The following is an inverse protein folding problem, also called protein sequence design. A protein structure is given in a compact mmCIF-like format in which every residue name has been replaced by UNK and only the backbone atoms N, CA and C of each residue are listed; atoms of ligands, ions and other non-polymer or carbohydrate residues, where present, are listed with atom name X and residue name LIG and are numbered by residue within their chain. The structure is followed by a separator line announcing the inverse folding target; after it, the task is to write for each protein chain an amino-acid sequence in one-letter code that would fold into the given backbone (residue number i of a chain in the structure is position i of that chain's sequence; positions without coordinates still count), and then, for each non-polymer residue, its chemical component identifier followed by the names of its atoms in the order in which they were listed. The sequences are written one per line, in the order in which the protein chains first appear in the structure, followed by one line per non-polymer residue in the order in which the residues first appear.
data_IF_789538895277
#
_entry.id   IF_789538895277
#
_cell.length_a   1.000
_cell.length_b   1.000
_cell.length_c   1.000
_cell.angle_alpha   90.00
_cell.angle_beta   90.00
_cell.angle_gamma   90.00
#
_symmetry.space_group_name_H-M   'P 1'
#
loop_
_entity.id
_entity.type
_entity.pdbx_description
1 polymer ?
#
# COMPACT_ATOMS: atom_id res chain seq x y z
N UNK A 1 16.30 -20.86 -7.41
CA UNK A 1 16.66 -19.00 -6.76
C UNK A 1 16.16 -18.50 -7.66
N UNK A 2 15.09 -18.45 -9.06
CA UNK A 2 14.81 -17.84 -9.82
C UNK A 2 13.24 -17.99 -10.46
N UNK A 3 12.68 -17.94 -9.59
CA UNK A 3 11.37 -18.01 -9.98
C UNK A 3 10.48 -16.74 -9.66
N UNK A 4 9.31 -17.07 -10.43
CA UNK A 4 8.43 -15.53 -10.44
C UNK A 4 7.58 -15.59 -9.10
N UNK A 5 7.99 -16.60 -7.87
CA UNK A 5 7.28 -16.75 -6.44
C UNK A 5 8.55 -16.16 -5.60
N UNK A 6 9.66 -16.14 -5.88
CA UNK A 6 10.53 -15.81 -5.03
C UNK A 6 10.68 -14.40 -4.42
N UNK A 7 9.84 -14.30 -3.21
CA UNK A 7 9.87 -12.32 -2.72
C UNK A 7 10.78 -13.08 -1.29
N UNK A 8 11.89 -13.45 -1.58
CA UNK A 8 12.42 -13.86 0.03
C UNK A 8 13.56 -13.00 -0.03
N UNK A 9 14.27 -11.94 1.38
CA UNK A 9 14.72 -11.75 1.99
C UNK A 9 16.20 -12.33 2.03
N UNK A 10 17.27 -12.64 1.27
CA UNK A 10 18.11 -13.72 1.43
C UNK A 10 19.29 -12.72 2.05
N UNK A 11 20.11 -13.52 3.05
CA UNK A 11 21.10 -12.84 3.76
C UNK A 11 22.38 -12.60 2.42
N UNK A 12 22.42 -13.47 0.81
CA UNK A 12 23.30 -13.38 0.17
C UNK A 12 22.69 -11.94 -0.62
N UNK A 13 21.74 -11.72 -0.68
CA UNK A 13 21.42 -10.39 -1.49
C UNK A 13 21.08 -9.18 -0.68
N UNK A 14 21.06 -9.53 0.82
CA UNK A 14 21.29 -8.33 1.62
C UNK A 14 22.81 -7.60 1.77
N UNK A 15 23.57 -9.06 1.51
CA UNK A 15 24.76 -8.51 1.56
C UNK A 15 25.38 -7.55 -0.03
N UNK A 16 24.77 -7.99 -1.04
CA UNK A 16 25.01 -7.46 -1.70
C UNK A 16 24.92 -5.78 -1.85
N UNK A 17 22.96 -5.65 -1.81
CA UNK A 17 22.72 -4.54 -1.01
C UNK A 17 23.97 -3.26 -0.31
N UNK A 18 24.31 -3.94 0.53
CA UNK A 18 24.95 -3.43 1.43
C UNK A 18 26.75 -3.38 0.80
N UNK A 19 27.16 -4.31 0.19
CA UNK A 19 28.60 -3.80 -0.41
C UNK A 19 28.04 -2.63 -1.91
N UNK A 20 27.47 -2.71 -2.91
CA UNK A 20 26.97 -1.49 -3.58
C UNK A 20 26.64 -0.02 -2.87
N UNK A 21 25.66 -0.35 -1.54
CA UNK A 21 25.21 1.28 -1.28
C UNK A 21 26.76 1.86 -0.19
N UNK A 22 27.64 1.15 0.07
CA UNK A 22 28.82 1.25 0.47
C UNK A 22 29.86 1.93 -0.59
N UNK A 23 29.39 1.90 -1.62
CA UNK A 23 30.43 2.66 -2.74
C UNK A 23 30.02 4.22 -2.81
N UNK A 24 28.94 4.28 -2.23
CA UNK A 24 28.63 5.67 -2.30
C UNK A 24 28.81 5.96 -1.17
N UNK A 25 28.24 5.57 0.05
CA UNK A 25 28.50 6.12 1.24
C UNK A 25 28.99 4.99 2.17
N UNK A 26 30.21 5.39 2.69
CA UNK A 26 31.30 4.41 2.98
C UNK A 26 31.23 3.87 4.57
N UNK A 27 30.65 5.19 5.30
CA UNK A 27 30.25 4.55 6.80
C UNK A 27 28.88 4.79 6.85
N UNK A 28 28.04 4.09 5.56
CA UNK A 28 26.77 3.25 6.44
C UNK A 28 26.17 2.91 7.39
N UNK A 29 25.55 2.53 8.25
CA UNK A 29 25.22 1.88 9.51
C UNK A 29 24.17 1.04 8.89
N UNK A 30 24.52 -0.14 8.73
CA UNK A 30 23.14 -1.07 8.01
C UNK A 30 22.30 -1.46 9.22
N UNK A 31 22.66 -1.33 10.94
CA UNK A 31 22.13 -1.44 11.87
C UNK A 31 20.67 -0.70 12.06
N UNK A 32 20.64 0.34 11.54
CA UNK A 32 19.59 1.68 11.49
C UNK A 32 18.28 1.41 10.30
N UNK A 33 19.07 0.15 9.56
CA UNK A 33 17.43 -0.57 8.82
C UNK A 33 16.55 -0.72 9.54
N UNK A 34 15.69 -0.43 9.13
CA UNK A 34 14.14 -0.68 9.97
C UNK A 34 13.09 -1.34 9.25
N UNK A 35 13.37 -2.31 8.18
CA UNK A 35 12.75 -2.89 7.19
C UNK A 35 13.06 -2.88 5.71
N UNK A 36 12.87 -3.91 5.60
CA UNK A 36 13.85 -4.51 4.23
C UNK A 36 12.61 -5.61 3.22
N UNK A 37 12.30 -5.28 2.40
CA UNK A 37 11.28 -6.08 1.17
C UNK A 37 12.32 -6.47 0.09
N UNK A 38 11.60 -7.35 -0.66
CA UNK A 38 12.36 -7.98 -1.97
C UNK A 38 10.65 -7.95 -2.58
N UNK A 39 10.80 -7.80 -4.37
CA UNK A 39 9.46 -8.29 -4.97
C UNK A 39 10.12 -8.84 -6.09
N UNK A 40 9.32 -9.22 -7.06
CA UNK A 40 9.32 -9.51 -8.40
C UNK A 40 8.74 -8.91 -9.59
N UNK A 41 9.84 -8.70 -10.50
CA UNK A 41 9.62 -7.36 -11.28
C UNK A 41 8.27 -8.19 -12.71
N UNK A 42 7.67 -8.09 -12.93
CA UNK A 42 7.06 -8.34 -14.05
C UNK A 42 7.39 -8.00 -15.46
N UNK A 43 8.27 -8.80 -15.86
CA UNK A 43 9.15 -9.37 -16.86
C UNK A 43 8.83 -10.08 -17.76
N UNK A 44 9.52 -10.15 -19.06
CA UNK A 44 9.20 -11.36 -20.22
C UNK A 44 10.47 -11.40 -20.83
N UNK A 45 10.57 -12.45 -21.99
CA UNK A 45 11.88 -12.37 -22.75
C UNK A 45 11.62 -11.51 -23.88
N UNK A 46 11.24 -10.80 -24.49
CA UNK A 46 10.69 -10.05 -25.49
C UNK A 46 11.50 -8.84 -25.51
N UNK A 47 12.00 -8.29 -23.87
CA UNK A 47 12.88 -7.11 -23.64
C UNK A 47 11.59 -5.68 -23.53
N UNK A 48 10.64 -5.50 -24.33
CA UNK A 48 9.82 -4.48 -24.22
C UNK A 48 8.47 -4.95 -23.89
N UNK A 49 7.66 -4.08 -23.40
CA UNK A 49 5.97 -4.33 -23.01
C UNK A 49 4.93 -5.19 -23.89
N UNK A 50 4.60 -5.93 -23.50
CA UNK A 50 3.51 -6.65 -24.57
C UNK A 50 1.93 -6.20 -24.53
N UNK A 51 1.66 -5.53 -25.87
CA UNK A 51 0.30 -4.75 -25.60
C UNK A 51 0.09 -5.54 -27.26
N UNK A 52 -0.50 -6.55 -26.82
CA UNK A 52 -1.18 -7.30 -27.95
C UNK A 52 -2.82 -7.55 -27.90
N UNK A 53 -3.18 -8.18 -28.95
CA UNK A 53 -4.49 -9.29 -28.47
C UNK A 53 -4.32 -10.59 -28.57
N UNK A 54 -4.10 -11.39 -27.86
CA UNK A 54 -3.87 -12.51 -28.13
C UNK A 54 -5.24 -13.66 -28.31
N UNK A 55 -6.53 -12.87 -27.93
CA UNK A 55 -7.62 -13.70 -28.99
C UNK A 55 -8.76 -12.34 -29.38
N UNK A 56 -9.67 -12.96 -29.90
CA UNK A 56 -11.25 -12.31 -30.02
C UNK A 56 -11.46 -11.49 -28.68
N UNK A 57 -11.73 -9.97 -28.60
CA UNK A 57 -11.92 -9.53 -27.34
C UNK A 57 -10.51 -9.63 -26.67
N UNK A 58 -9.70 -9.65 -26.36
CA UNK A 58 -9.03 -10.57 -25.38
C UNK A 58 -7.32 -9.65 -25.44
N UNK A 59 -6.89 -8.68 -24.72
CA UNK A 59 -5.70 -7.81 -24.96
C UNK A 59 -5.13 -7.99 -24.13
N UNK A 60 -4.07 -8.73 -24.46
CA UNK A 60 -2.62 -8.20 -23.10
C UNK A 60 -1.90 -6.89 -22.69
N UNK A 61 -1.74 -6.62 -21.69
CA UNK A 61 -1.17 -5.39 -20.97
C UNK A 61 0.20 -6.00 -20.48
N UNK A 62 0.84 -6.54 -20.83
CA UNK A 62 1.45 -7.17 -20.14
C UNK A 62 3.67 -6.91 -19.90
N UNK A 63 3.96 -7.87 -18.79
CA UNK A 63 5.28 -7.41 -18.71
C UNK A 63 5.82 -5.91 -18.64
N UNK A 64 4.85 -5.18 -17.85
CA UNK A 64 4.87 -3.26 -17.62
C UNK A 64 5.92 -3.40 -16.24
N UNK A 65 6.90 -3.15 -16.67
CA UNK A 65 8.20 -2.91 -15.77
C UNK A 65 8.50 -1.09 -15.78
N UNK A 66 9.71 -0.77 -15.57
CA UNK A 66 9.98 0.94 -15.91
C UNK A 66 9.68 1.23 -17.59
N UNK A 67 8.71 2.07 -17.91
CA UNK A 67 8.13 3.31 -17.21
C UNK A 67 6.73 2.95 -16.99
N UNK A 68 6.60 1.76 -16.56
CA UNK A 68 5.05 1.30 -17.14
C UNK A 68 3.60 2.55 -16.21
N UNK A 69 4.56 2.70 -14.41
CA UNK A 69 3.61 3.67 -13.99
C UNK A 69 3.19 5.19 -14.65
N UNK A 70 4.20 5.65 -15.07
CA UNK A 70 4.66 6.92 -16.18
C UNK A 70 3.29 6.90 -17.52
N UNK A 71 4.04 5.26 -17.88
CA UNK A 71 3.26 5.01 -19.49
C UNK A 71 1.77 4.53 -19.28
N UNK A 72 1.26 4.57 -17.84
CA UNK A 72 0.01 3.94 -17.58
C UNK A 72 -1.41 4.37 -18.50
N UNK A 73 -1.42 5.75 -18.16
CA UNK A 73 -2.23 6.58 -19.14
C UNK A 73 -2.26 5.94 -20.68
N UNK A 74 -1.34 6.14 -21.26
CA UNK A 74 -1.28 5.82 -23.05
C UNK A 74 -0.94 4.29 -23.03
N UNK A 75 -0.78 3.88 -22.15
CA UNK A 75 -1.18 1.89 -22.70
C UNK A 75 -2.66 1.78 -22.41
N UNK A 76 -2.93 2.18 -21.46
CA UNK A 76 -4.72 2.00 -21.78
C UNK A 76 -5.39 2.70 -22.76
N UNK A 77 -4.95 4.08 -23.24
CA UNK A 77 -5.69 4.20 -24.96
C UNK A 77 -4.98 3.36 -25.42
N UNK A 78 -4.08 2.76 -25.78
CA UNK A 78 -3.91 1.98 -26.80
C UNK A 78 -4.13 0.40 -26.92
N UNK A 79 -4.23 -0.12 -25.33
CA UNK A 79 -5.24 -1.09 -25.23
C UNK A 79 -7.17 -1.05 -25.76
N UNK A 80 -7.63 0.29 -25.11
CA UNK A 80 -8.87 0.77 -25.87
C UNK A 80 -8.63 0.66 -27.58
N UNK A 81 -7.79 1.19 -27.92
CA UNK A 81 -8.04 1.45 -29.21
C UNK A 81 -7.81 -0.52 -30.17
N UNK A 82 -6.87 -1.07 -29.61
CA UNK A 82 -6.86 -2.47 -30.24
C UNK A 82 -8.53 -2.90 -29.56
N UNK A 83 -8.88 -2.76 -28.58
CA UNK A 83 -10.09 -3.46 -28.08
C UNK A 83 -11.10 -3.47 -28.98
N UNK A 84 -11.34 -1.42 -29.48
CA UNK A 84 -12.47 -1.48 -30.30
C UNK A 84 -12.65 -2.04 -31.43
N UNK A 85 -10.98 -2.19 -32.11
CA UNK A 85 -11.15 -3.30 -33.43
C UNK A 85 -11.40 -4.61 -33.58
N UNK A 86 -10.82 -4.60 -32.16
CA UNK A 86 -11.08 -6.64 -31.99
C UNK A 86 -12.92 -6.83 -32.05
N UNK A 87 -13.20 -6.21 -31.18
CA UNK A 87 -14.85 -6.07 -31.00
C UNK A 87 -15.60 -5.54 -32.17
N UNK A 88 -15.07 -4.84 -32.96
CA UNK A 88 -15.87 -4.06 -33.73
C UNK A 88 -16.93 -3.12 -32.94
N UNK A 89 -16.55 -2.24 -32.43
CA UNK A 89 -17.15 -1.73 -31.31
C UNK A 89 -16.47 -0.40 -30.79
N UNK A 90 -17.01 1.00 -31.15
CA UNK A 90 -16.55 2.07 -30.42
C UNK A 90 -17.34 2.11 -28.47
N UNK A 91 -16.29 2.23 -28.19
CA UNK A 91 -16.56 3.16 -26.82
C UNK A 91 -16.84 3.82 -26.25
N UNK A 92 -17.74 4.55 -25.74
CA UNK A 92 -17.88 5.79 -25.33
C UNK A 92 -17.24 6.37 -23.90
N UNK A 93 -16.44 7.28 -24.14
CA UNK A 93 -15.81 7.66 -22.92
C UNK A 93 -17.01 8.15 -21.38
N UNK A 94 -16.54 7.86 -20.31
CA UNK A 94 -17.09 8.33 -19.51
C UNK A 94 -17.03 9.73 -19.20
N UNK A 95 -18.31 10.51 -18.78
CA UNK A 95 -17.98 12.21 -19.08
C UNK A 95 -17.82 12.02 -16.97
N UNK A 96 -17.84 11.60 -16.55
CA UNK A 96 -17.76 11.41 -15.18
C UNK A 96 -17.20 10.33 -14.24
N UNK A 97 -16.10 10.47 -13.47
CA UNK A 97 -15.23 9.97 -12.73
C UNK A 97 -14.36 10.55 -11.85
N UNK A 98 -14.58 9.64 -10.14
CA UNK A 98 -13.55 10.49 -8.99
C UNK A 98 -11.96 9.93 -9.50
N UNK A 99 -11.27 11.39 -9.64
CA UNK A 99 -9.86 10.59 -10.14
C UNK A 99 -9.20 11.32 -9.06
N UNK A 100 -9.74 11.94 -7.98
CA UNK A 100 -9.00 12.36 -7.24
C UNK A 100 -9.29 12.35 -5.65
N UNK A 101 -8.63 12.13 -4.69
CA UNK A 101 -9.43 12.04 -3.35
C UNK A 101 -8.22 13.22 -2.39
N UNK A 102 -9.50 13.59 -1.53
CA UNK A 102 -8.46 14.46 -0.42
C UNK A 102 -8.34 13.75 0.22
N UNK A 103 -7.14 13.52 0.92
CA UNK A 103 -6.25 13.11 2.51
C UNK A 103 -6.02 13.66 3.20
N UNK A 104 -6.13 13.89 4.34
CA UNK A 104 -5.75 14.65 5.30
C UNK A 104 -4.27 14.11 5.58
N UNK A 105 -3.09 14.72 5.53
CA UNK A 105 -2.11 14.06 5.88
C UNK A 105 -1.54 15.04 7.76
N UNK A 106 -2.00 14.76 8.46
CA UNK A 106 -1.70 15.47 9.97
C UNK A 106 -0.40 15.74 10.60
N UNK A 107 0.91 14.95 9.59
CA UNK A 107 1.91 15.74 10.08
C UNK A 107 2.36 16.70 8.95
N UNK A 108 1.91 16.76 8.00
CA UNK A 108 2.06 18.10 6.92
C UNK A 108 1.68 19.15 7.48
N UNK A 109 0.82 19.11 8.49
CA UNK A 109 -0.12 20.36 8.54
C UNK A 109 0.45 21.08 9.66
N UNK A 110 0.30 22.13 9.24
CA UNK A 110 0.81 23.29 9.95
C UNK A 110 0.20 23.47 11.67
N UNK A 111 0.45 23.95 12.46
CA UNK A 111 -0.35 24.26 14.32
C UNK A 111 -2.27 25.09 14.42
N UNK A 112 -2.17 25.80 12.95
CA UNK A 112 -3.34 26.61 13.21
C UNK A 112 -4.36 25.31 12.60
N UNK A 113 -4.00 24.79 11.21
CA UNK A 113 -4.79 23.94 10.69
C UNK A 113 -4.94 22.60 11.51
N UNK A 114 -3.79 22.04 12.18
CA UNK A 114 -4.02 20.82 13.36
C UNK A 114 -5.14 21.07 13.78
N UNK A 115 -5.21 22.55 14.89
CA UNK A 115 -6.22 23.38 15.91
C UNK A 115 -7.81 23.05 14.96
N UNK A 116 -7.26 23.48 13.63
CA UNK A 116 -8.65 23.47 12.86
C UNK A 116 -9.75 22.41 12.53
N UNK A 117 -8.61 21.23 12.41
CA UNK A 117 -8.76 19.55 11.83
C UNK A 117 -9.61 18.75 13.95
N UNK A 118 -9.01 19.38 14.16
CA UNK A 118 -8.99 18.36 15.64
C UNK A 118 -10.19 19.37 15.97
N UNK A 119 -10.80 20.27 15.69
CA UNK A 119 -12.17 21.03 16.72
C UNK A 119 -12.87 20.55 15.51
N UNK A 120 -12.85 20.33 14.56
CA UNK A 120 -14.10 19.85 13.47
C UNK A 120 -14.38 17.99 13.94
N UNK A 121 -13.07 17.43 14.22
CA UNK A 121 -13.24 16.04 14.84
C UNK A 121 -11.77 16.00 15.49
N UNK A 122 -12.28 15.47 16.51
CA UNK A 122 -11.40 15.72 18.07
C UNK A 122 -10.27 14.05 17.74
N UNK A 123 -11.04 13.17 17.04
CA UNK A 123 -10.46 11.88 16.45
C UNK A 123 -9.11 12.39 16.01
N UNK A 124 -8.81 13.48 15.23
CA UNK A 124 -7.23 13.89 14.94
C UNK A 124 -6.65 14.33 15.85
N UNK A 125 -7.36 14.77 17.03
CA UNK A 125 -6.26 14.78 18.28
C UNK A 125 -5.59 13.65 18.98
N UNK A 126 -6.03 12.65 18.45
CA UNK A 126 -5.28 11.26 19.21
C UNK A 126 -4.28 10.42 18.31
N UNK A 127 -2.98 11.17 18.37
CA UNK A 127 -1.84 10.48 17.88
C UNK A 127 -1.66 9.14 18.57
N UNK A 128 -1.85 7.74 17.45
CA UNK A 128 -1.97 6.80 17.34
C UNK A 128 -0.61 6.16 16.86
N UNK A 129 0.13 6.47 15.68
CA UNK A 129 1.55 5.86 15.33
C UNK A 129 2.54 7.34 16.01
N UNK A 130 3.06 7.00 16.71
CA UNK A 130 4.27 7.84 17.04
C UNK A 130 5.29 8.38 15.76
N UNK A 131 5.75 7.08 15.63
CA UNK A 131 6.77 7.67 14.50
C UNK A 131 6.52 8.04 13.19
N UNK A 132 5.23 7.97 12.55
CA UNK A 132 4.82 8.60 11.58
C UNK A 132 3.90 9.67 11.80
N UNK A 133 3.63 10.19 12.52
CA UNK A 133 2.54 11.29 13.33
C UNK A 133 1.26 10.89 13.03
N UNK A 134 0.76 9.62 13.23
CA UNK A 134 -0.70 9.28 12.21
C UNK A 134 -1.33 9.34 13.27
N UNK A 135 -2.84 10.12 13.15
CA UNK A 135 -3.94 9.98 14.05
C UNK A 135 -4.90 9.01 14.14
N UNK A 136 -5.72 8.54 14.99
CA UNK A 136 -7.41 8.19 15.37
C UNK A 136 -7.56 8.45 14.07
N UNK A 137 -7.89 9.95 13.65
CA UNK A 137 -8.81 10.08 12.15
C UNK A 137 -8.25 9.55 11.20
N UNK A 138 -6.98 9.75 11.13
CA UNK A 138 -6.27 9.52 9.87
C UNK A 138 -6.50 8.23 9.71
N UNK A 139 -6.59 7.26 10.13
CA UNK A 139 -7.48 5.57 9.96
C UNK A 139 -8.71 5.58 10.35
N UNK A 140 -9.32 6.12 10.36
CA UNK A 140 -10.97 5.90 10.65
C UNK A 140 -11.39 7.03 8.79
N UNK A 141 -10.83 8.05 8.74
CA UNK A 141 -10.99 8.15 7.44
C UNK A 141 -10.78 7.36 6.32
N UNK A 142 -9.66 6.76 6.39
CA UNK A 142 -9.21 5.56 5.59
C UNK A 142 -9.88 4.42 5.65
N UNK A 143 -10.50 4.02 6.93
CA UNK A 143 -11.50 2.77 6.86
C UNK A 143 -12.27 3.06 6.07
N UNK A 144 -13.27 3.84 6.12
CA UNK A 144 -14.39 4.83 5.51
C UNK A 144 -14.49 4.89 4.22
N UNK A 145 -13.05 5.15 3.49
CA UNK A 145 -12.46 5.58 1.90
C UNK A 145 -13.35 4.35 0.94
N UNK A 146 -14.02 5.08 -0.22
CA UNK A 146 -14.48 4.10 -1.20
C UNK A 146 -13.97 2.83 -1.54
N UNK A 147 -12.74 2.24 -1.14
CA UNK A 147 -12.15 1.07 -1.10
C UNK A 147 -11.03 0.67 0.32
N UNK A 148 -11.96 0.60 1.05
CA UNK A 148 -12.11 0.16 2.90
C UNK A 148 -10.80 -0.63 3.10
N UNK A 149 -9.87 -0.47 3.38
CA UNK A 149 -8.61 -1.92 4.04
C UNK A 149 -9.88 -2.12 4.85
N UNK A 150 -9.16 -3.85 4.71
CA UNK A 150 -9.79 -4.71 5.68
C UNK A 150 -8.57 -5.18 6.58
N UNK A 151 -7.73 -4.32 6.80
CA UNK A 151 -6.13 -5.36 7.02
C UNK A 151 -5.08 -4.33 7.52
N UNK A 152 -4.26 -4.55 8.96
CA UNK A 152 -3.64 -3.74 9.35
C UNK A 152 -2.99 -3.34 8.39
N UNK A 153 -2.09 -4.09 7.37
CA UNK A 153 -1.33 -3.77 6.19
C UNK A 153 -2.06 -2.58 5.16
N UNK A 154 -3.11 -2.65 5.08
CA UNK A 154 -4.26 -1.95 4.45
C UNK A 154 -3.96 -0.15 5.18
N UNK A 155 -4.18 -0.48 6.20
CA UNK A 155 -4.07 0.89 6.95
C UNK A 155 -2.51 1.03 6.76
N UNK A 156 -1.64 0.63 7.16
CA UNK A 156 -0.05 0.29 6.91
C UNK A 156 0.02 1.24 5.57
N UNK A 157 -0.36 0.84 4.47
CA UNK A 157 -0.28 1.36 2.99
C UNK A 157 -1.12 2.69 2.75
N UNK A 158 -2.03 2.73 3.62
CA UNK A 158 -2.70 3.91 3.43
C UNK A 158 -2.59 5.21 4.32
N UNK A 159 -2.29 4.92 5.45
CA UNK A 159 -1.87 5.87 6.67
C UNK A 159 -0.14 6.17 6.57
N UNK A 160 0.33 4.90 6.91
CA UNK A 160 1.62 4.97 7.25
C UNK A 160 1.86 4.39 8.90
N UNK A 161 0.79 3.87 9.62
CA UNK A 161 0.71 3.89 10.59
C UNK A 161 1.12 2.21 10.53
N UNK A 162 2.54 2.42 11.36
CA UNK A 162 3.46 1.14 11.52
C UNK A 162 4.29 0.88 10.42
N UNK A 163 4.54 2.18 9.46
CA UNK A 163 6.05 2.03 8.63
C UNK A 163 7.26 2.89 9.41
N UNK A 164 6.88 2.83 10.26
CA UNK A 164 8.20 3.99 11.15
C UNK A 164 8.76 2.72 12.01
N UNK A 165 10.38 3.31 12.74
CA UNK A 165 10.77 2.51 13.28
C UNK A 165 10.75 1.07 14.00
N UNK A 166 8.87 1.46 14.68
CA UNK A 166 8.70 0.20 15.55
C UNK A 166 8.07 -0.73 14.54
N UNK A 167 8.10 -0.61 13.75
CA UNK A 167 7.32 -1.27 12.46
C UNK A 167 6.29 -2.05 12.86
N UNK A 168 5.01 -1.36 13.63
CA UNK A 168 3.84 -1.64 13.88
C UNK A 168 4.03 -1.97 15.86
N UNK A 169 4.62 -2.26 16.42
CA UNK A 169 4.95 -3.07 17.30
C UNK A 169 4.05 -2.51 18.52
N UNK A 170 3.75 -0.94 18.61
CA UNK A 170 3.23 -0.12 19.26
C UNK A 170 1.70 0.34 18.88
N UNK A 171 1.63 0.81 17.68
CA UNK A 171 0.57 1.21 17.41
C UNK A 171 -0.40 0.15 16.75
N UNK A 172 0.08 -1.20 16.71
CA UNK A 172 -0.70 -2.07 15.95
C UNK A 172 -1.88 -2.61 16.51
N UNK A 173 -1.75 -2.95 18.19
CA UNK A 173 -2.95 -3.14 18.69
C UNK A 173 -4.30 -2.05 18.90
N UNK A 174 -3.47 -0.73 18.61
CA UNK A 174 -4.70 0.41 18.85
C UNK A 174 -5.56 0.74 16.92
N UNK A 175 -4.96 0.13 16.17
CA UNK A 175 -5.19 0.32 15.16
C UNK A 175 -5.90 -0.76 14.39
N UNK A 176 -5.38 -2.10 15.28
CA UNK A 176 -6.70 -3.55 15.30
C UNK A 176 -8.16 -3.39 16.00
N UNK A 177 -7.86 -2.59 17.01
CA UNK A 177 -9.02 -1.90 17.65
C UNK A 177 -9.89 -1.12 16.93
N UNK A 178 -9.39 0.01 16.17
CA UNK A 178 -10.03 1.17 15.44
C UNK A 178 -10.39 0.24 13.89
N UNK A 179 -9.55 -0.59 13.84
CA UNK A 179 -10.04 -1.26 12.08
C UNK A 179 -11.44 -2.12 12.55
N UNK A 180 -11.30 -2.85 13.86
CA UNK A 180 -12.87 -3.67 14.45
C UNK A 180 -14.02 -3.09 14.42
N UNK A 181 -13.95 -2.03 15.02
CA UNK A 181 -14.82 -1.06 15.04
C UNK A 181 -15.47 -0.28 13.79
N UNK A 182 -14.72 0.16 12.93
CA UNK A 182 -15.11 0.67 11.60
C UNK A 182 -15.75 -0.58 10.94
N UNK A 183 -15.12 -1.60 10.87
CA UNK A 183 -16.06 -3.06 10.04
C UNK A 183 -17.07 -3.43 10.66
N UNK A 184 -17.21 -3.18 11.75
CA UNK A 184 -17.76 -4.21 13.19
C UNK A 184 -17.56 -5.64 13.25
N UNK A 185 -16.57 -5.58 13.24
CA UNK A 185 -16.27 -6.92 13.38
C UNK A 185 -15.38 -7.76 14.59
N UNK A 186 -15.07 -8.63 15.00
CA UNK A 186 -14.29 -9.16 16.47
C UNK A 186 -13.13 -8.45 15.91
N UNK A 187 -12.13 -7.80 16.75
CA UNK A 187 -11.07 -7.80 16.94
C UNK A 187 -10.01 -9.27 16.58
N UNK A 188 -10.56 -10.13 16.50
CA UNK A 188 -10.19 -11.68 16.32
C UNK A 188 -10.15 -11.59 15.08
N UNK A 189 -10.70 -10.87 14.17
CA UNK A 189 -11.48 -10.85 12.78
C UNK A 189 -10.20 -9.81 11.88
N UNK A 190 -9.33 -9.39 12.34
CA UNK A 190 -8.81 -8.47 11.91
C UNK A 190 -7.62 -9.01 11.01
N UNK A 191 -6.89 -9.03 10.18
CA UNK A 191 -6.02 -9.69 9.46
C UNK A 191 -5.03 -8.73 9.30
N UNK A 192 -3.83 -9.40 9.39
CA UNK A 192 -2.24 -8.70 9.08
C UNK A 192 -2.75 -7.80 7.72
N UNK A 193 -2.90 -9.03 6.97
CA UNK A 193 -2.60 -8.40 5.56
C UNK A 193 -3.46 -9.30 4.15
N UNK A 194 -3.40 -10.23 4.49
CA UNK A 194 -4.29 -11.50 3.21
C UNK A 194 -4.87 -12.81 4.76
N UNK A 195 -5.80 -12.92 3.94
CA UNK A 195 -6.91 -14.48 3.96
C UNK A 195 -5.71 -15.44 5.08
N UNK A 196 -5.88 -15.88 5.92
CA UNK A 196 -5.51 -16.80 7.29
C UNK A 196 -4.11 -15.80 7.83
N UNK A 197 -4.02 -14.64 8.08
CA UNK A 197 -2.55 -13.59 8.50
C UNK A 197 -3.05 -13.26 9.57
N UNK A 198 -3.88 -13.57 10.58
CA UNK A 198 -4.78 -13.97 11.83
C UNK A 198 -3.89 -13.14 12.84
N UNK A 199 -3.98 -11.81 13.48
CA UNK A 199 -3.01 -10.89 14.65
C UNK A 199 -3.20 -11.93 15.74
N UNK A 200 -4.63 -12.02 15.89
CA UNK A 200 -5.07 -12.62 18.02
C UNK A 200 -5.40 -13.95 17.35
N UNK A 201 -5.34 -14.49 18.60
CA UNK A 201 -6.02 -16.11 18.83
C UNK A 201 -7.44 -16.31 19.54
N UNK A 202 -6.87 -15.82 20.52
CA UNK A 202 -8.18 -15.47 21.42
C UNK A 202 -8.11 -14.18 23.05
N UNK A 203 -9.09 -14.51 23.70
CA UNK A 203 -9.25 -13.41 24.75
C UNK A 203 -8.38 -14.05 25.32
N UNK A 204 -7.50 -13.57 26.15
CA UNK A 204 -6.97 -13.72 27.54
C UNK A 204 -7.57 -13.34 28.56
N UNK A 205 -7.44 -13.66 29.91
CA UNK A 205 -8.27 -13.24 31.69
C UNK A 205 -7.80 -11.96 31.03
N UNK A 206 -8.47 -10.92 31.17
CA UNK A 206 -8.54 -10.08 31.62
C UNK A 206 -7.47 -9.31 32.63
N UNK A 207 -6.47 -8.64 32.67
CA UNK A 207 -5.67 -7.77 33.40
C UNK A 207 -6.09 -6.91 34.24
N UNK A 208 -7.51 -6.82 35.77
CA UNK A 208 -8.05 -6.37 36.81
C UNK A 208 -7.07 -5.22 36.62
#
# INVERSE_FOLDING_TARGET
MDTGRDTGNTSAGLRSVAELARKSVPDLNLRQSIRNFSGVRANNSTGDFVLQEADFGFIDLAGVKSPGLTSAPAIALYGIEMLEKSVNKKFTLKNTFIDSREKIVFQELDSAEKNTVISKNNDYGRIVCRCETVTEGEIRAAAQSPISPVSVDGIKRRCNAGMGRCQGGFCGPRVVEILADELNKSPLDILQDREGSYILVEATKGGH
#
